data_IF_336490147993
#
_entry.id   IF_336490147993
#
_cell.length_a   1.000
_cell.length_b   1.000
_cell.length_c   1.000
_cell.angle_alpha   90.00
_cell.angle_beta   90.00
_cell.angle_gamma   90.00
#
_symmetry.space_group_name_H-M   'P 1'
#
loop_
_entity.id
_entity.type
_entity.pdbx_description
1 polymer ?
#
# COMPACT_ATOMS: atom_id res chain seq x y z
N UNK A 1 -5.96 -14.41 -14.04
CA UNK A 1 -4.44 -13.58 -14.04
C UNK A 1 -4.09 -12.53 -14.10
N UNK A 2 -4.06 -11.84 -12.73
CA UNK A 2 -3.85 -10.19 -12.75
C UNK A 2 -2.28 -9.73 -13.12
N UNK A 3 -2.46 -9.46 -14.41
CA UNK A 3 -0.77 -9.41 -14.83
C UNK A 3 0.35 -7.82 -13.69
N UNK A 4 1.49 -7.85 -13.58
CA UNK A 4 2.02 -6.84 -12.85
C UNK A 4 1.50 -5.20 -13.14
N UNK A 5 1.06 -5.69 -14.64
CA UNK A 5 0.75 -3.95 -14.99
C UNK A 5 -0.45 -3.82 -14.63
N UNK A 6 -0.96 -5.06 -15.01
CA UNK A 6 -2.57 -4.20 -14.23
C UNK A 6 -2.63 -4.34 -12.65
N UNK A 7 -2.41 -4.95 -12.33
CA UNK A 7 -2.24 -4.61 -10.70
C UNK A 7 -1.75 -3.52 -10.18
N UNK A 8 -0.30 -3.29 -11.04
CA UNK A 8 0.47 -1.55 -10.43
C UNK A 8 -0.53 -0.35 -10.80
N UNK A 9 -1.39 -0.40 -11.55
CA UNK A 9 -1.96 0.51 -12.71
C UNK A 9 -3.87 0.52 -11.59
N UNK A 10 -4.08 -0.87 -11.11
CA UNK A 10 -4.82 -1.16 -10.03
C UNK A 10 -4.93 -0.10 -8.87
N UNK A 11 -3.62 -0.60 -8.32
CA UNK A 11 -3.26 0.18 -7.23
C UNK A 11 -3.12 1.45 -7.15
N UNK A 12 -2.62 1.91 -8.49
CA UNK A 12 -2.44 3.51 -8.48
C UNK A 12 -3.70 3.89 -8.52
N UNK A 13 -4.38 3.21 -9.96
CA UNK A 13 -6.10 4.21 -9.63
C UNK A 13 -6.96 3.98 -7.96
N UNK A 14 -6.57 3.36 -7.30
CA UNK A 14 -6.95 3.12 -6.08
C UNK A 14 -6.33 3.83 -5.00
N UNK A 15 -5.39 3.94 -5.02
CA UNK A 15 -4.56 5.57 -4.28
C UNK A 15 -5.36 6.98 -4.77
N UNK A 16 -5.26 7.27 -6.46
CA UNK A 16 -6.02 8.44 -6.66
C UNK A 16 -7.47 8.68 -6.22
N UNK A 17 -8.28 7.78 -6.32
CA UNK A 17 -9.65 8.12 -5.68
C UNK A 17 -10.10 7.86 -4.64
N UNK A 18 -8.95 7.32 -3.73
CA UNK A 18 -9.19 7.82 -2.25
C UNK A 18 -8.60 9.28 -1.93
N UNK A 19 -7.45 9.45 -2.54
CA UNK A 19 -7.18 10.58 -2.41
C UNK A 19 -8.02 11.75 -2.92
N UNK A 20 -8.73 11.67 -3.78
CA UNK A 20 -9.73 12.75 -4.59
C UNK A 20 -11.30 12.41 -3.71
N UNK A 21 -11.38 11.37 -2.81
CA UNK A 21 -12.82 11.56 -1.98
C UNK A 21 -12.48 12.36 -0.71
N UNK A 22 -10.94 12.00 -0.51
CA UNK A 22 -10.38 13.07 0.84
C UNK A 22 -9.72 14.36 0.49
N UNK A 23 -10.30 14.84 -1.08
CA UNK A 23 -9.59 16.45 -1.13
C UNK A 23 -8.85 16.20 -1.40
N UNK A 24 -7.92 15.22 -1.30
CA UNK A 24 -6.10 15.97 -1.53
C UNK A 24 -5.73 16.33 -2.58
N UNK A 25 -4.84 17.00 -2.87
CA UNK A 25 -3.63 17.48 -4.00
C UNK A 25 -2.70 16.41 -4.21
N UNK A 26 -2.14 15.64 -5.03
CA UNK A 26 -1.20 14.86 -5.10
C UNK A 26 0.03 15.75 -3.94
N UNK A 27 0.39 16.97 -4.33
CA UNK A 27 1.05 17.37 -3.53
C UNK A 27 1.09 17.27 -1.86
N UNK A 28 -0.28 17.26 -1.50
CA UNK A 28 -0.84 17.29 -0.20
C UNK A 28 -1.00 15.81 0.74
N UNK A 29 -0.97 14.76 -0.40
CA UNK A 29 -0.60 13.21 -0.30
C UNK A 29 0.84 13.10 0.01
N UNK A 30 1.60 13.79 -0.93
CA UNK A 30 3.05 13.42 -1.07
C UNK A 30 3.72 14.19 0.33
N UNK A 31 3.33 15.25 0.75
CA UNK A 31 4.05 15.70 1.53
C UNK A 31 3.35 14.64 3.64
N UNK A 32 2.11 14.84 2.93
CA UNK A 32 1.60 13.69 4.64
C UNK A 32 1.71 12.45 4.56
N UNK A 33 2.43 11.37 3.10
CA UNK A 33 3.00 10.56 3.04
C UNK A 33 4.53 10.58 3.43
N UNK A 34 5.32 11.07 3.28
CA UNK A 34 6.64 11.71 3.27
C UNK A 34 6.71 10.76 2.09
N UNK A 35 6.40 11.02 0.91
CA UNK A 35 6.73 10.34 -0.60
C UNK A 35 7.04 11.55 -1.41
N UNK A 36 8.03 11.42 -2.28
CA UNK A 36 8.16 12.81 -3.44
C UNK A 36 6.83 13.15 -4.03
N UNK A 37 6.64 13.59 -4.90
CA UNK A 37 5.35 13.72 -5.35
C UNK A 37 5.47 13.37 -6.95
N UNK A 38 6.97 13.57 -7.58
CA UNK A 38 6.86 12.92 -8.91
C UNK A 38 6.78 11.40 -8.58
N UNK A 39 7.05 10.89 -7.58
CA UNK A 39 6.86 9.28 -7.02
C UNK A 39 5.09 8.96 -7.33
N UNK A 40 4.84 9.58 -6.08
CA UNK A 40 3.44 9.50 -6.20
C UNK A 40 2.63 9.34 -7.37
N UNK A 41 2.70 10.28 -8.47
CA UNK A 41 2.82 11.16 -9.68
C UNK A 41 2.81 9.50 -10.73
N UNK A 42 3.85 9.26 -9.92
CA UNK A 42 4.26 8.27 -11.23
C UNK A 42 3.45 6.70 -10.56
N UNK A 43 3.26 6.43 -9.65
CA UNK A 43 2.23 5.31 -8.67
C UNK A 43 1.12 5.70 -9.31
N UNK A 44 0.67 6.67 -9.14
CA UNK A 44 -1.46 6.66 -9.47
C UNK A 44 -1.43 6.33 -10.31
N UNK A 45 -0.31 7.06 -11.50
CA UNK A 45 -0.52 6.76 -12.78
C UNK A 45 -0.38 5.54 -13.67
N UNK A 46 0.22 4.45 -12.49
CA UNK A 46 0.64 3.32 -12.59
C UNK A 46 1.76 2.72 -13.44
N UNK A 47 2.64 3.81 -13.70
CA UNK A 47 4.15 3.69 -14.46
C UNK A 47 5.20 3.40 -12.96
N UNK A 48 4.70 3.44 -12.38
CA UNK A 48 5.56 2.71 -11.37
C UNK A 48 5.10 2.05 -10.15
N UNK A 49 5.59 0.51 -9.79
CA UNK A 49 5.50 -0.10 -8.67
C UNK A 49 5.53 0.57 -7.52
N UNK A 50 4.72 1.13 -6.69
CA UNK A 50 5.19 1.18 -5.05
C UNK A 50 5.70 -0.17 -4.70
N UNK A 51 6.92 0.63 -3.43
CA UNK A 51 6.99 -0.59 -2.64
C UNK A 51 6.00 -1.27 -1.35
N UNK A 52 6.42 -2.34 -0.21
CA UNK A 52 5.35 -1.86 0.53
C UNK A 52 5.36 -1.03 1.38
N UNK A 53 6.37 -0.83 1.70
CA UNK A 53 6.96 0.72 2.53
C UNK A 53 5.87 1.40 2.26
N UNK A 54 5.96 1.96 1.00
CA UNK A 54 5.85 3.16 0.34
C UNK A 54 4.30 3.31 0.20
N UNK A 55 4.15 2.15 -0.06
CA UNK A 55 2.09 1.79 -0.02
C UNK A 55 1.98 2.15 1.13
N UNK A 56 2.27 1.95 2.67
CA UNK A 56 2.19 1.52 3.62
C UNK A 56 1.75 2.90 4.50
N UNK A 57 3.12 4.33 3.88
CA UNK A 57 3.34 5.82 4.19
C UNK A 57 2.28 6.31 3.35
N UNK A 58 1.79 5.67 2.17
CA UNK A 58 0.76 6.51 1.31
C UNK A 58 -0.57 6.17 1.96
N UNK A 59 -0.54 5.10 2.79
CA UNK A 59 -1.89 4.70 3.44
C UNK A 59 -1.98 5.38 4.21
N UNK A 60 -1.28 5.26 5.42
CA UNK A 60 -0.98 6.48 6.34
C UNK A 60 -1.62 7.83 6.02
N UNK A 61 -0.88 8.30 4.83
CA UNK A 61 -0.85 9.88 4.44
C UNK A 61 -2.77 9.79 4.13
N UNK A 62 -3.37 9.11 3.42
CA UNK A 62 -4.48 8.60 3.44
C UNK A 62 -5.71 8.31 4.48
N UNK A 63 -4.89 8.42 5.86
CA UNK A 63 -5.94 8.02 6.77
C UNK A 63 -6.77 6.30 6.42
N UNK A 64 -6.37 5.79 6.29
CA UNK A 64 -6.28 4.46 5.19
C UNK A 64 -5.69 3.25 5.75
N UNK A 65 -6.41 1.96 5.83
CA UNK A 65 -5.46 0.52 5.76
C UNK A 65 -4.71 0.26 4.04
N UNK A 66 -3.70 -0.52 4.44
CA UNK A 66 -2.94 -1.36 2.80
C UNK A 66 -3.73 -2.25 2.84
N UNK A 67 -4.90 -2.94 3.50
CA UNK A 67 -5.79 -4.32 2.90
C UNK A 67 -6.75 -3.49 2.03
N UNK A 68 -7.44 -2.19 2.14
CA UNK A 68 -8.41 -1.32 1.05
C UNK A 68 -7.53 -0.82 0.01
N UNK A 69 -6.01 -0.27 -0.27
CA UNK A 69 -5.18 0.03 -1.10
C UNK A 69 -4.64 -1.38 -1.44
N UNK A 70 -4.94 -2.62 -1.30
CA UNK A 70 -4.08 -3.82 -2.62
C UNK A 70 -5.67 -4.90 -2.52
N UNK A 71 -6.70 -4.55 -2.02
CA UNK A 71 -8.44 -4.46 -2.49
C UNK A 71 -8.91 -3.91 -3.34
N UNK A 72 -7.92 -3.41 -5.39
CA UNK A 72 -8.26 -2.76 -5.71
C UNK A 72 -9.85 -3.63 -6.83
N UNK A 73 -10.08 -4.88 -6.73
CA UNK A 73 -11.24 -5.65 -7.09
C UNK A 73 -12.85 -5.09 -6.62
N UNK A 74 -12.99 -5.38 -5.10
CA UNK A 74 -13.95 -4.24 -4.64
C UNK A 74 -14.37 -3.23 -4.60
N UNK A 75 -15.40 -2.83 -4.85
CA UNK A 75 -15.72 -1.39 -4.49
C UNK A 75 -15.27 -0.86 -3.10
N UNK A 76 -15.29 0.46 -3.04
CA UNK A 76 -14.95 1.48 -1.81
C UNK A 76 -16.30 1.39 -1.02
N UNK A 77 -16.06 0.38 0.36
CA UNK A 77 -17.18 0.39 1.02
C UNK A 77 -17.61 2.05 1.92
N UNK A 78 -18.41 2.71 2.60
CA UNK A 78 -18.34 3.96 3.09
C UNK A 78 -17.79 4.06 4.34
N UNK A 79 -17.46 2.63 5.13
CA UNK A 79 -16.37 2.17 6.31
C UNK A 79 -15.05 2.61 5.64
N UNK A 80 -14.44 2.63 4.42
CA UNK A 80 -13.42 2.97 4.01
C UNK A 80 -12.90 4.37 3.60
N UNK A 81 -14.25 5.03 3.18
CA UNK A 81 -14.65 6.73 3.14
C UNK A 81 -15.16 7.20 4.31
N UNK A 82 -14.85 6.83 5.76
CA UNK A 82 -15.88 7.29 6.59
C UNK A 82 -15.02 8.71 7.37
N UNK A 83 -13.24 8.12 6.60
CA UNK A 83 -12.77 9.86 7.14
C UNK A 83 -13.20 10.42 5.99
N UNK A 84 -13.10 10.34 4.81
CA UNK A 84 -14.19 11.41 3.83
C UNK A 84 -15.09 11.58 3.67
N UNK A 85 -16.08 10.89 4.61
CA UNK A 85 -17.50 11.18 5.11
C UNK A 85 -17.57 12.78 5.95
N UNK A 86 -16.80 12.67 6.73
CA UNK A 86 -16.16 14.15 7.95
C UNK A 86 -15.30 15.06 7.08
N UNK A 87 -14.70 14.98 5.88
CA UNK A 87 -14.24 15.88 5.72
C UNK A 87 -15.43 16.02 4.24
N UNK A 88 -16.16 15.61 3.43
CA UNK A 88 -17.40 16.07 2.98
C UNK A 88 -18.33 16.90 3.84
N UNK A 89 -18.32 16.71 5.21
CA UNK A 89 -19.36 17.29 5.50
C UNK A 89 -18.92 18.99 6.17
N UNK A 90 -17.53 18.64 6.18
CA UNK A 90 -16.53 20.12 6.63
C UNK A 90 -15.76 21.09 5.73
N UNK A 91 -15.66 20.65 4.35
CA UNK A 91 -14.71 20.80 3.23
C UNK A 91 -16.07 21.49 2.40
N UNK A 92 -16.34 22.57 2.22
CA UNK A 92 -16.72 23.12 1.25
C UNK A 92 -15.97 23.44 0.27
N UNK A 93 -16.67 23.10 -1.09
CA UNK A 93 -16.03 22.85 -2.51
C UNK A 93 -15.11 23.89 -2.72
N UNK A 94 -15.78 25.05 -2.63
CA UNK A 94 -14.49 26.15 -2.49
C UNK A 94 -13.25 26.27 -1.97
N UNK A 95 -13.08 25.66 -0.55
CA UNK A 95 -11.70 25.12 -0.16
C UNK A 95 -11.09 24.16 -0.73
N UNK A 96 -11.25 23.33 -1.15
CA UNK A 96 -10.93 22.28 -1.71
C UNK A 96 -10.07 22.76 -3.26
N UNK A 97 -10.95 23.48 -3.83
CA UNK A 97 -10.30 24.67 -5.17
C UNK A 97 -9.81 25.78 -4.85
N UNK A 98 -9.39 26.56 -3.87
CA UNK A 98 -8.96 27.12 -3.24
C UNK A 98 -7.36 26.58 -2.52
N UNK A 99 -7.43 25.12 -2.31
CA UNK A 99 -6.13 24.69 -1.96
C UNK A 99 -5.54 24.26 -2.88
N UNK A 100 -6.79 23.37 -4.26
CA UNK A 100 -5.65 23.47 -5.73
C UNK A 100 -4.97 24.70 -6.33
N UNK A 101 -5.78 25.62 -6.16
CA UNK A 101 -5.41 26.69 -6.68
C UNK A 101 -3.55 27.42 -6.12
N UNK A 102 -3.69 27.40 -5.02
CA UNK A 102 -2.83 27.47 -4.30
C UNK A 102 -1.25 26.77 -4.12
N UNK A 103 -2.06 25.76 -4.36
CA UNK A 103 -0.74 24.12 -4.83
C UNK A 103 -0.25 24.83 -6.09
N UNK A 104 -1.05 25.00 -7.28
CA UNK A 104 -0.60 25.26 -8.68
C UNK A 104 0.55 26.46 -8.75
N UNK A 105 1.05 27.39 -7.12
CA UNK A 105 0.85 28.71 -7.39
C UNK A 105 2.33 29.04 -7.02
N UNK A 106 2.96 27.60 -6.28
CA UNK A 106 4.05 27.26 -5.84
C UNK A 106 4.82 26.33 -6.73
N UNK A 107 5.76 26.07 -7.67
CA UNK A 107 5.74 25.01 -8.70
C UNK A 107 7.03 23.96 -7.88
N UNK A 108 8.19 25.08 -7.64
CA UNK A 108 9.34 24.46 -6.99
C UNK A 108 9.92 24.64 -5.03
N UNK A 109 9.45 23.93 -4.34
CA UNK A 109 10.65 23.75 -3.45
C UNK A 109 11.40 22.59 -3.28
N UNK A 110 12.64 22.78 -3.47
CA UNK A 110 13.44 21.21 -3.12
C UNK A 110 12.67 20.55 -2.02
N UNK A 111 12.63 19.04 -2.20
CA UNK A 111 12.09 18.09 -1.60
C UNK A 111 13.09 17.97 -0.59
N UNK A 112 13.83 18.22 -0.47
CA UNK A 112 15.06 18.36 0.85
C UNK A 112 14.78 19.01 2.12
N UNK A 113 14.40 20.40 1.50
CA UNK A 113 14.00 21.56 2.35
C UNK A 113 12.61 21.62 3.59
N UNK A 114 11.80 20.36 3.14
CA UNK A 114 10.53 20.68 3.91
C UNK A 114 10.60 19.15 5.09
N UNK A 115 11.74 18.45 5.11
CA UNK A 115 11.38 17.45 6.04
C UNK A 115 11.94 17.81 7.44
N UNK A 116 11.03 18.24 8.13
CA UNK A 116 11.17 18.86 9.83
C UNK A 116 10.47 18.00 10.50
N UNK A 117 9.57 16.80 9.88
CA UNK A 117 8.59 16.07 10.64
C UNK A 117 9.69 14.22 10.40
N UNK A 118 10.41 14.23 11.92
CA UNK A 118 10.90 13.06 11.89
C UNK A 118 10.00 11.70 11.71
N UNK A 119 9.69 11.26 10.42
CA UNK A 119 9.12 9.62 10.67
C UNK A 119 10.43 8.69 11.12
N UNK A 120 10.56 8.67 12.12
CA UNK A 120 11.41 7.95 12.86
C UNK A 120 11.66 6.48 12.09
N UNK A 121 12.56 5.97 11.16
CA UNK A 121 12.17 5.34 9.71
C UNK A 121 12.44 3.17 10.42
N UNK A 122 12.94 3.37 11.40
CA UNK A 122 12.96 2.01 12.04
C UNK A 122 12.15 1.26 12.65
N UNK A 123 11.20 2.22 13.78
CA UNK A 123 10.57 1.05 13.98
C UNK A 123 9.22 0.42 13.24
N UNK A 124 8.36 1.53 13.27
CA UNK A 124 6.63 0.96 12.26
C UNK A 124 7.21 0.44 10.97
N UNK A 125 8.40 0.60 10.19
CA UNK A 125 8.90 -0.14 8.86
C UNK A 125 9.21 -1.71 9.20
N UNK A 126 10.34 -1.91 10.54
CA UNK A 126 10.35 -3.22 10.96
C UNK A 126 8.88 -3.90 11.52
N UNK A 127 8.18 -3.14 12.22
CA UNK A 127 6.88 -3.98 12.87
C UNK A 127 6.23 -4.07 11.30
N UNK A 128 5.96 -3.61 10.11
CA UNK A 128 5.37 -3.96 9.12
C UNK A 128 6.30 -5.41 8.71
N UNK A 129 7.19 -5.40 8.48
CA UNK A 129 8.31 -6.11 7.73
C UNK A 129 8.20 -7.61 8.80
N UNK A 130 7.87 -7.38 9.72
CA UNK A 130 7.43 -8.43 10.62
C UNK A 130 6.53 -9.38 10.46
N UNK A 131 5.35 -8.28 10.49
CA UNK A 131 4.04 -8.71 10.39
C UNK A 131 3.70 -9.22 8.94
N UNK A 132 4.35 -8.76 7.65
CA UNK A 132 4.15 -9.14 6.78
C UNK A 132 4.46 -10.73 6.45
N UNK A 133 6.23 -11.01 7.34
CA UNK A 133 6.59 -12.29 7.12
C UNK A 133 5.68 -13.37 7.98
N UNK A 134 5.00 -12.88 8.95
CA UNK A 134 4.66 -13.85 9.43
C UNK A 134 2.62 -13.95 8.95
N UNK A 135 2.37 -13.05 8.34
CA UNK A 135 1.22 -13.27 7.44
C UNK A 135 1.73 -14.58 6.59
N UNK A 136 2.75 -14.56 5.40
CA UNK A 136 3.13 -15.37 4.93
C UNK A 136 3.00 -16.80 5.14
N UNK A 137 4.03 -17.05 6.13
CA UNK A 137 4.81 -17.76 7.07
C UNK A 137 3.62 -19.10 6.88
N UNK A 138 2.49 -18.26 7.90
CA UNK A 138 0.96 -18.51 8.59
C UNK A 138 0.05 -19.08 7.07
N UNK A 139 -0.47 -18.76 6.37
CA UNK A 139 -0.49 -18.41 5.17
C UNK A 139 -0.27 -19.76 4.07
N UNK A 140 1.25 -19.84 3.99
CA UNK A 140 1.76 -21.17 3.87
C UNK A 140 1.88 -22.43 4.07
N UNK A 141 1.93 -22.21 5.23
CA UNK A 141 1.34 -23.85 6.22
C UNK A 141 -0.28 -23.92 6.17
N UNK A 142 -0.91 -23.30 6.38
CA UNK A 142 -2.03 -23.76 5.89
C UNK A 142 -2.54 -24.50 4.55
N UNK A 143 -1.53 -23.83 3.73
CA UNK A 143 -1.87 -24.49 2.40
C UNK A 143 -0.58 -25.69 2.57
N UNK A 144 0.11 -26.16 3.70
CA UNK A 144 0.81 -27.70 3.96
C UNK A 144 2.11 -27.39 3.06
N UNK A 145 2.33 -26.12 3.04
CA UNK A 145 3.47 -25.45 1.70
C UNK A 145 4.65 -25.95 2.61
N UNK A 146 5.96 -26.34 1.90
CA UNK A 146 7.24 -25.78 2.96
C UNK A 146 7.78 -24.76 2.41
N UNK A 147 9.21 -24.08 2.82
CA UNK A 147 9.58 -22.78 2.46
C UNK A 147 9.97 -23.41 1.13
N UNK A 148 10.65 -24.41 0.48
CA UNK A 148 11.12 -25.16 -0.82
C UNK A 148 10.00 -24.74 -1.56
N UNK A 149 9.03 -25.30 -1.45
CA UNK A 149 7.65 -25.70 -2.08
C UNK A 149 7.31 -24.38 -2.58
N UNK A 150 6.87 -23.04 -1.96
CA UNK A 150 6.79 -21.52 -2.39
C UNK A 150 8.19 -21.49 -3.46
N UNK A 151 9.16 -21.79 -3.09
CA UNK A 151 10.56 -21.16 -3.57
C UNK A 151 10.62 -21.27 -5.23
N UNK A 152 10.19 -22.93 -5.34
CA UNK A 152 9.89 -23.67 -6.59
C UNK A 152 8.85 -22.82 -7.30
N UNK A 153 7.74 -22.79 -6.88
CA UNK A 153 6.33 -22.00 -7.43
C UNK A 153 6.86 -20.73 -7.80
N UNK A 154 7.58 -19.95 -6.75
CA UNK A 154 8.06 -18.52 -7.30
C UNK A 154 9.22 -18.29 -7.96
N UNK A 155 9.64 -19.49 -8.60
CA UNK A 155 11.03 -19.54 -9.28
C UNK A 155 12.21 -19.05 -9.00
N UNK A 156 11.93 -19.36 -7.40
CA UNK A 156 13.19 -18.40 -6.61
C UNK A 156 13.81 -19.31 -5.38
N UNK A 157 14.82 -18.97 -4.57
CA UNK A 157 15.75 -19.74 -3.50
C UNK A 157 15.12 -19.56 -2.40
N UNK A 158 14.78 -20.79 -1.53
CA UNK A 158 14.42 -20.74 0.01
C UNK A 158 14.83 -19.69 1.27
N UNK A 159 16.11 -19.30 0.51
CA UNK A 159 16.68 -18.34 1.54
C UNK A 159 15.79 -16.46 1.28
N UNK A 160 15.20 -16.86 -0.22
CA UNK A 160 14.76 -15.62 -0.78
C UNK A 160 12.97 -15.83 0.64
N UNK A 161 12.78 -16.74 0.42
CA UNK A 161 11.22 -17.01 0.90
C UNK A 161 11.69 -16.58 2.46
N UNK A 162 12.83 -17.23 2.89
CA UNK A 162 13.15 -17.57 4.54
C UNK A 162 13.11 -15.91 5.10
N UNK A 163 13.92 -14.98 3.84
CA UNK A 163 14.50 -13.79 4.35
C UNK A 163 12.68 -12.68 4.41
N UNK A 164 12.26 -12.86 3.54
CA UNK A 164 10.45 -12.36 3.64
C UNK A 164 9.70 -13.20 4.89
N UNK A 165 10.04 -14.24 5.16
CA UNK A 165 9.38 -14.21 6.09
C UNK A 165 9.21 -14.02 7.60
N UNK A 166 11.02 -14.47 7.57
CA UNK A 166 11.66 -13.57 9.16
C UNK A 166 11.54 -12.32 9.09
N UNK A 167 10.69 -11.28 7.97
CA UNK A 167 11.06 -9.92 8.56
C UNK A 167 12.34 -9.09 7.89
N UNK A 168 13.54 -9.85 7.46
CA UNK A 168 14.28 -9.27 7.13
C UNK A 168 14.41 -8.71 6.01
N UNK A 169 13.42 -8.86 5.30
CA UNK A 169 13.04 -8.59 3.90
C UNK A 169 11.50 -8.31 3.89
N UNK A 170 11.12 -7.20 2.71
CA UNK A 170 9.53 -7.08 2.52
C UNK A 170 9.57 -7.39 1.32
N UNK A 171 8.50 -8.12 0.66
CA UNK A 171 8.55 -8.62 -1.12
C UNK A 171 7.90 -7.22 -1.83
N UNK A 172 8.64 -7.04 -3.01
CA UNK A 172 7.54 -5.84 -3.91
C UNK A 172 6.12 -6.68 -3.82
N UNK A 173 5.11 -4.92 -4.02
CA UNK A 173 4.00 -5.43 -4.22
C UNK A 173 3.69 -6.65 -5.83
N UNK A 174 4.66 -6.29 -6.92
CA UNK A 174 4.14 -7.67 -7.60
C UNK A 174 4.53 -9.11 -7.31
N UNK A 175 5.54 -9.50 -6.62
CA UNK A 175 6.19 -10.30 -5.86
C UNK A 175 5.12 -11.08 -4.97
N UNK A 176 4.43 -10.15 -3.96
CA UNK A 176 3.29 -10.40 -3.10
C UNK A 176 1.83 -10.84 -4.01
N UNK A 177 1.90 -10.40 -5.02
CA UNK A 177 0.70 -10.96 -6.14
C UNK A 177 0.88 -12.07 -6.29
N UNK A 178 2.15 -12.64 -6.07
CA UNK A 178 2.79 -14.11 -7.12
C UNK A 178 2.77 -15.07 -5.92
N UNK A 179 2.68 -14.75 -4.21
CA UNK A 179 2.62 -15.28 -3.24
C UNK A 179 0.54 -15.31 -3.47
N UNK A 180 0.13 -14.49 -3.18
CA UNK A 180 -1.22 -14.60 -3.52
C UNK A 180 -1.85 -15.56 -4.44
N UNK A 181 -1.16 -15.85 -5.46
CA UNK A 181 -1.39 -16.64 -6.42
C UNK A 181 -1.17 -18.30 -6.13
N UNK A 182 0.40 -18.28 -5.85
CA UNK A 182 0.55 -19.49 -4.83
C UNK A 182 -0.06 -20.17 -3.91
N UNK A 183 -0.52 -19.18 -2.98
CA UNK A 183 -0.87 -19.25 -1.53
C UNK A 183 -2.19 -19.07 -1.73
N UNK A 184 -2.89 -19.42 -2.83
CA UNK A 184 -4.36 -19.62 -3.30
C UNK A 184 -5.51 -18.38 -2.53
N UNK A 185 -4.80 -17.35 -2.64
CA UNK A 185 -5.59 -16.42 -1.65
C UNK A 185 -5.66 -14.98 -2.22
N UNK A 186 -6.88 -13.85 -2.41
CA UNK A 186 -6.74 -12.30 -2.25
C UNK A 186 -5.44 -11.92 -1.75
N UNK A 187 -4.72 -10.71 -2.67
CA UNK A 187 -3.36 -10.45 -2.23
C UNK A 187 -3.69 -9.35 -0.85
N UNK A 188 -4.89 -9.24 -0.71
CA UNK A 188 -5.72 -8.25 0.50
C UNK A 188 -5.23 -9.34 1.61
N UNK A 189 -5.55 -10.48 1.33
CA UNK A 189 -5.18 -11.19 2.83
C UNK A 189 -4.02 -11.36 3.01
N UNK A 190 -2.87 -11.13 2.19
CA UNK A 190 -1.44 -11.74 2.85
C UNK A 190 -1.05 -10.04 3.90
N UNK A 191 -2.11 -9.06 3.71
CA UNK A 191 -1.88 -7.80 4.88
C UNK A 191 -2.90 -8.07 5.79
N UNK A 192 -3.81 -8.90 6.12
CA UNK A 192 -4.91 -8.89 7.18
C UNK A 192 -4.01 -9.71 8.45
N UNK A 193 -3.42 -8.62 9.46
CA UNK A 193 -3.00 -8.67 10.61
C UNK A 193 -3.72 -9.54 12.02
N UNK A 194 -5.09 -8.88 11.84
CA UNK A 194 -5.84 -9.47 13.13
C UNK A 194 -6.64 -10.09 13.18
N UNK A 195 -6.97 -11.83 12.58
CA UNK A 195 -7.89 -12.31 12.37
C UNK A 195 -6.82 -13.48 12.86
N UNK A 196 -7.13 -14.87 13.76
CA UNK A 196 -6.17 -16.18 13.80
C UNK A 196 -6.76 -16.58 12.71
N UNK A 197 -6.36 -17.04 12.29
CA UNK A 197 -6.65 -18.26 10.48
C UNK A 197 -7.50 -18.26 10.02
N UNK A 198 -7.86 -18.00 8.86
CA UNK A 198 -8.88 -17.99 8.39
C UNK A 198 -9.37 -19.98 8.28
N UNK A 199 -10.19 -20.74 9.09
CA UNK A 199 -10.96 -21.64 8.99
C UNK A 199 -10.96 -21.88 7.52
N UNK A 200 -10.51 -22.57 6.23
CA UNK A 200 -10.49 -22.52 5.52
C UNK A 200 -11.56 -23.99 5.52
N UNK A 201 -12.84 -23.79 5.54
CA UNK A 201 -14.04 -25.14 5.64
C UNK A 201 -13.87 -25.97 4.34
#
# INVERSE_FOLDING_TARGET
>A
MTTPTKLIRAVGRRICTLRELRGLTQRQLSERAGVGHAELSKIENGQRAASLITLDAIARGLQSSLTVLLDHEQPLDLRDIEGALNLLREAEPAQRDEAIRRDQRHPDRSFRDVVGGQMTPDTDTDALKVRVGARLRALRRARDLSQRDVASLLNTDAAEVSRHESGARCPSVPLLARYAEVLEVPIYELLRFDEPGLSLG
#
